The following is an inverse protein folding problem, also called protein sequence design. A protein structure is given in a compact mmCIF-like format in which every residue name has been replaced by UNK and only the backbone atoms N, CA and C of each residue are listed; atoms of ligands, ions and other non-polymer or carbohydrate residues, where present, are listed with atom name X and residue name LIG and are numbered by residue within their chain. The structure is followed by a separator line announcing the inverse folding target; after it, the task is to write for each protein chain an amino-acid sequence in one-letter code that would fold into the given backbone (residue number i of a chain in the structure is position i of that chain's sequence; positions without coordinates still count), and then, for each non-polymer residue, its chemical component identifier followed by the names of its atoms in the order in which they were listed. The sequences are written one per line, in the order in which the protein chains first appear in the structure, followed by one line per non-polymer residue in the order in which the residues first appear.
data_IF_734590010709
#
_entry.id   IF_734590010709
#
_cell.length_a   1.000
_cell.length_b   1.000
_cell.length_c   1.000
_cell.angle_alpha   90.00
_cell.angle_beta   90.00
_cell.angle_gamma   90.00
#
_symmetry.space_group_name_H-M   'P 1'
#
loop_
_entity.id
_entity.type
_entity.pdbx_description
1 polymer ?
#
# COMPACT_ATOMS: atom_id res chain seq x y z
N UNK A 1 2.38 -16.23 -16.87
CA UNK A 1 1.91 -15.23 -17.12
C UNK A 1 2.56 -13.77 -17.48
N UNK A 2 2.71 -13.44 -18.60
CA UNK A 2 3.78 -12.00 -19.00
C UNK A 2 2.57 -10.61 -18.29
N UNK A 3 3.41 -9.96 -17.93
CA UNK A 3 2.93 -8.19 -17.07
C UNK A 3 2.09 -8.43 -17.60
N UNK A 4 2.19 -7.98 -18.96
CA UNK A 4 0.74 -7.15 -20.04
C UNK A 4 -0.39 -8.05 -19.80
N UNK A 5 -0.07 -9.43 -19.80
CA UNK A 5 -1.30 -10.12 -19.69
C UNK A 5 -2.17 -10.34 -18.67
N UNK A 6 -1.33 -10.02 -17.27
CA UNK A 6 -1.25 -10.19 -15.98
C UNK A 6 -2.46 -8.56 -15.97
N UNK A 7 -2.22 -7.68 -16.54
CA UNK A 7 -2.91 -6.29 -16.18
C UNK A 7 -4.54 -6.56 -16.81
N UNK A 8 -5.09 -7.16 -17.75
CA UNK A 8 -6.16 -7.44 -18.46
C UNK A 8 -6.58 -8.36 -17.92
N UNK A 9 -6.36 -9.50 -17.26
CA UNK A 9 -6.67 -10.77 -17.02
C UNK A 9 -6.60 -11.40 -15.36
N UNK A 10 -6.15 -10.80 -14.70
CA UNK A 10 -6.16 -11.46 -13.40
C UNK A 10 -7.29 -10.69 -12.79
N UNK A 11 -7.86 -11.26 -12.09
CA UNK A 11 -9.26 -10.54 -10.97
C UNK A 11 -10.43 -10.34 -11.87
N UNK A 12 -10.70 -10.55 -13.30
CA UNK A 12 -11.23 -10.42 -14.13
C UNK A 12 -12.59 -11.56 -14.43
N UNK A 13 -11.93 -12.75 -14.10
CA UNK A 13 -12.86 -13.92 -14.68
C UNK A 13 -13.46 -14.52 -14.12
N UNK A 14 -13.66 -13.86 -12.91
CA UNK A 14 -14.54 -14.55 -11.43
C UNK A 14 -15.97 -13.86 -11.37
N UNK A 15 -17.08 -13.90 -12.13
CA UNK A 15 -18.27 -13.50 -12.25
C UNK A 15 -18.93 -15.19 -12.50
N UNK A 16 -19.54 -15.80 -11.42
CA UNK A 16 -19.88 -17.18 -11.45
C UNK A 16 -21.28 -17.21 -11.46
N UNK A 17 -22.12 -15.80 -12.17
CA UNK A 17 -23.72 -15.77 -12.52
C UNK A 17 -23.79 -15.59 -14.13
N UNK A 18 -22.88 -15.04 -14.35
CA UNK A 18 -23.28 -14.75 -16.19
C UNK A 18 -21.78 -14.98 -16.74
N UNK A 19 -20.71 -15.46 -15.91
CA UNK A 19 -19.30 -15.67 -17.28
C UNK A 19 -19.17 -13.97 -17.92
N UNK A 20 -19.99 -13.07 -17.20
CA UNK A 20 -18.84 -12.18 -18.07
C UNK A 20 -17.46 -11.91 -18.11
N UNK A 21 -17.38 -10.92 -19.37
CA UNK A 21 -15.94 -10.85 -19.79
C UNK A 21 -15.18 -9.62 -19.26
N UNK A 22 -15.68 -9.26 -18.46
CA UNK A 22 -15.35 -7.99 -17.70
C UNK A 22 -16.02 -8.45 -15.99
N UNK A 23 -14.94 -7.70 -15.17
CA UNK A 23 -15.97 -7.67 -13.91
C UNK A 23 -16.86 -6.63 -13.59
N UNK A 24 -17.84 -7.14 -13.05
CA UNK A 24 -19.08 -6.30 -12.89
C UNK A 24 -18.91 -5.63 -11.74
N UNK A 25 -19.98 -4.72 -11.76
CA UNK A 25 -19.66 -3.29 -10.61
C UNK A 25 -21.00 -3.77 -9.57
N UNK A 26 -20.53 -4.28 -8.35
CA UNK A 26 -21.81 -4.68 -7.96
C UNK A 26 -21.70 -3.62 -6.44
N UNK A 27 -22.81 -2.54 -6.55
CA UNK A 27 -22.93 -1.29 -6.24
C UNK A 27 -23.97 -1.45 -4.64
N UNK A 28 -23.50 -2.41 -4.02
CA UNK A 28 -24.72 -3.00 -2.74
C UNK A 28 -23.75 -2.81 -1.75
N UNK A 29 -24.50 -2.20 -0.65
CA UNK A 29 -24.07 -2.51 0.89
C UNK A 29 -23.75 -4.13 1.35
N UNK A 30 -24.75 -4.89 0.87
CA UNK A 30 -25.09 -6.08 1.58
C UNK A 30 -25.29 -6.88 0.65
N UNK A 31 -25.16 -8.22 1.37
CA UNK A 31 -25.21 -9.91 0.02
C UNK A 31 -26.36 -11.08 0.71
N UNK A 32 -26.60 -11.09 -0.43
CA UNK A 32 -28.11 -12.02 0.30
C UNK A 32 -27.53 -13.50 0.59
N UNK A 33 -27.37 -14.73 1.45
CA UNK A 33 -26.82 -15.28 2.23
C UNK A 33 -28.28 -16.73 1.10
N UNK A 34 -27.85 -17.57 0.81
CA UNK A 34 -28.48 -19.09 -0.01
C UNK A 34 -29.34 -19.18 1.28
N UNK A 35 -28.20 -19.81 2.77
CA UNK A 35 -29.20 -20.09 3.87
C UNK A 35 -28.13 -19.37 5.11
N UNK A 36 -28.85 -20.03 6.47
CA UNK A 36 -28.55 -19.18 7.71
C UNK A 36 -26.84 -19.60 7.47
N UNK A 37 -26.15 -20.58 7.05
CA UNK A 37 -25.05 -21.39 7.24
C UNK A 37 -23.72 -20.62 5.74
N UNK A 38 -24.71 -20.03 4.89
CA UNK A 38 -24.00 -20.27 3.52
C UNK A 38 -24.33 -19.33 3.02
N UNK A 39 -22.92 -18.04 3.11
CA UNK A 39 -22.72 -16.80 2.08
C UNK A 39 -22.12 -17.39 0.92
N UNK A 40 -21.79 -16.85 -0.29
CA UNK A 40 -21.13 -16.84 -1.49
C UNK A 40 -19.42 -16.05 -1.24
N UNK A 41 -19.29 -16.24 -0.42
CA UNK A 41 -18.12 -15.59 0.28
C UNK A 41 -17.97 -13.80 0.66
N UNK A 42 -19.22 -13.13 0.76
CA UNK A 42 -19.51 -11.78 0.46
C UNK A 42 -20.55 -11.76 1.50
N UNK A 43 -20.89 -10.55 2.44
CA UNK A 43 -21.91 -10.62 3.52
C UNK A 43 -21.82 -8.54 3.52
N UNK A 44 -21.44 -8.02 3.26
CA UNK A 44 -21.21 -6.97 2.98
C UNK A 44 -19.96 -6.23 2.76
N UNK A 45 -20.27 -5.29 1.82
CA UNK A 45 -19.39 -4.45 1.10
C UNK A 45 -17.83 -4.04 1.93
N UNK A 46 -18.41 -3.39 3.30
CA UNK A 46 -17.16 -2.90 3.84
C UNK A 46 -15.85 -4.01 4.29
N UNK A 47 -16.39 -4.88 4.70
CA UNK A 47 -15.78 -6.16 5.08
C UNK A 47 -14.90 -7.18 3.62
N UNK A 48 -16.07 -7.03 2.23
CA UNK A 48 -16.06 -7.83 1.43
C UNK A 48 -16.66 -7.07 0.21
N UNK A 49 -16.36 -7.03 -1.00
CA UNK A 49 -16.85 -6.59 -2.36
C UNK A 49 -16.35 -7.51 -3.74
N UNK A 50 -16.80 -8.05 -4.67
CA UNK A 50 -16.68 -9.05 -5.64
C UNK A 50 -15.60 -8.10 -6.67
N UNK A 51 -16.49 -6.79 -6.72
CA UNK A 51 -14.99 -5.80 -7.58
C UNK A 51 -14.41 -5.43 -7.16
N UNK A 52 -13.96 -4.76 -5.32
CA UNK A 52 -12.67 -4.65 -4.90
C UNK A 52 -11.79 -5.62 -4.50
N UNK A 53 -12.60 -6.98 -4.99
CA UNK A 53 -11.38 -8.14 -4.46
C UNK A 53 -11.13 -8.50 -5.70
N UNK A 54 -11.84 -8.04 -7.26
CA UNK A 54 -11.25 -8.22 -8.68
C UNK A 54 -9.58 -7.25 -8.77
N UNK A 55 -10.22 -6.00 -8.01
CA UNK A 55 -8.97 -4.96 -8.10
C UNK A 55 -7.91 -5.60 -7.18
N UNK A 56 -8.07 -5.83 -5.79
CA UNK A 56 -6.82 -6.25 -5.17
C UNK A 56 -6.23 -7.46 -5.25
N UNK A 57 -6.40 -8.48 -6.17
CA UNK A 57 -6.08 -9.73 -6.75
C UNK A 57 -5.31 -9.26 -7.85
N UNK A 58 -5.78 -8.45 -8.72
CA UNK A 58 -4.72 -7.67 -10.05
C UNK A 58 -3.66 -7.24 -9.64
N UNK A 59 -3.59 -6.25 -8.22
CA UNK A 59 -2.42 -5.25 -8.19
C UNK A 59 -1.39 -6.40 -7.49
N UNK A 60 -1.99 -7.30 -6.90
CA UNK A 60 -0.86 -7.93 -5.55
C UNK A 60 -0.70 -8.91 -6.89
N UNK A 61 -1.10 -9.14 -7.85
CA UNK A 61 -0.20 -9.87 -8.59
C UNK A 61 0.59 -9.32 -9.67
N UNK A 62 0.49 -7.74 -9.92
CA UNK A 62 1.08 -7.20 -10.78
C UNK A 62 2.72 -6.44 -10.09
N UNK A 63 2.31 -6.67 -8.69
CA UNK A 63 3.50 -6.13 -7.98
C UNK A 63 4.09 -7.73 -7.30
N UNK A 64 4.13 -8.40 -7.33
CA UNK A 64 4.20 -9.93 -7.14
C UNK A 64 4.19 -9.91 -5.40
N UNK A 65 3.07 -9.60 -5.11
CA UNK A 65 2.35 -9.50 -3.56
C UNK A 65 1.64 -11.04 -3.18
N UNK A 66 1.46 -10.83 -2.22
CA UNK A 66 0.52 -12.05 -1.90
C UNK A 66 -0.29 -11.85 -1.88
N UNK A 67 -1.11 -10.72 -1.19
CA UNK A 67 -2.12 -9.66 -0.96
C UNK A 67 -1.96 -8.31 -1.29
N UNK A 68 -3.25 -7.72 -1.38
CA UNK A 68 -3.39 -6.57 -1.64
C UNK A 68 -5.01 -6.25 -0.88
N UNK A 69 -4.48 -4.66 -0.35
CA UNK A 69 -5.90 -3.90 0.30
C UNK A 69 -6.14 -2.79 -0.89
N UNK A 70 -7.45 -2.82 -0.84
CA UNK A 70 -7.25 -1.59 -1.75
C UNK A 70 -8.60 -0.19 -0.23
N UNK A 71 -8.05 0.52 -0.49
CA UNK A 71 -8.60 1.93 0.57
C UNK A 71 -9.14 2.77 0.12
N UNK A 72 -10.31 3.64 0.69
CA UNK A 72 -10.86 4.36 -0.11
C UNK A 72 -9.84 5.68 -0.78
N UNK A 73 -8.72 6.39 -0.12
CA UNK A 73 -7.95 6.78 -0.16
C UNK A 73 -6.61 6.96 -0.35
N UNK A 74 -5.62 7.38 -0.58
CA UNK A 74 -4.25 7.26 -0.59
C UNK A 74 -3.38 7.09 0.88
N UNK A 75 -3.95 8.26 1.63
CA UNK A 75 -3.99 8.55 2.57
C UNK A 75 -4.37 7.61 3.81
N UNK A 76 -5.67 7.10 3.33
CA UNK A 76 -5.65 5.35 4.00
C UNK A 76 -5.03 4.37 3.71
N UNK A 77 -4.59 4.41 2.58
CA UNK A 77 -3.62 3.62 2.66
C UNK A 77 -1.92 3.68 3.32
N UNK A 78 -1.77 4.96 3.32
CA UNK A 78 -0.11 5.53 3.50
C UNK A 78 -0.73 5.20 5.41
N UNK A 79 -1.56 5.60 6.13
CA UNK A 79 -2.13 5.21 7.14
C UNK A 79 -2.04 4.03 8.14
N UNK A 80 -2.52 3.16 7.01
CA UNK A 80 -3.06 1.75 6.92
C UNK A 80 -1.27 0.72 7.47
N UNK A 81 -0.71 1.70 6.57
CA UNK A 81 0.87 0.93 6.44
C UNK A 81 2.00 1.03 7.54
N UNK A 82 1.31 2.76 8.48
CA UNK A 82 1.80 2.46 9.73
C UNK A 82 1.49 1.68 11.44
N UNK A 83 0.61 1.02 10.97
CA UNK A 83 0.25 -0.11 11.37
C UNK A 83 1.44 -1.33 11.61
N UNK A 84 2.16 -1.15 10.58
CA UNK A 84 3.39 -2.22 10.68
C UNK A 84 4.33 -2.27 11.44
N UNK A 85 4.23 -1.11 12.03
CA UNK A 85 5.63 -0.53 13.23
C UNK A 85 5.12 -0.11 14.82
N UNK A 86 6.17 -0.22 15.34
CA UNK A 86 5.58 -0.21 16.78
C UNK A 86 6.19 0.73 17.41
N UNK A 87 5.78 0.99 18.71
CA UNK A 87 6.40 2.17 19.88
C UNK A 87 7.75 2.09 20.01
N UNK A 88 8.79 3.07 19.49
CA UNK A 88 10.40 3.21 19.54
C UNK A 88 10.50 3.12 18.17
N UNK A 89 9.90 2.26 17.33
CA UNK A 89 10.31 2.13 15.77
C UNK A 89 10.79 3.65 15.10
N UNK A 90 11.89 3.70 14.74
CA UNK A 90 12.02 4.89 13.87
C UNK A 90 12.09 4.69 12.16
N UNK A 91 11.51 5.63 11.62
CA UNK A 91 11.71 5.86 10.23
C UNK A 91 11.99 6.92 9.34
N UNK A 92 12.56 6.52 8.58
CA UNK A 92 13.72 7.28 7.56
C UNK A 92 12.45 7.86 6.48
N UNK A 93 11.86 9.16 6.39
CA UNK A 93 11.11 9.52 5.08
C UNK A 93 11.94 10.27 4.45
N UNK A 94 11.58 10.71 3.03
CA UNK A 94 12.23 12.13 1.56
C UNK A 94 11.65 12.94 2.68
N UNK A 95 12.40 14.04 2.57
CA UNK A 95 12.19 15.53 3.03
C UNK A 95 11.36 16.12 2.02
N UNK A 96 11.46 15.96 0.66
CA UNK A 96 10.39 15.89 -0.46
C UNK A 96 9.34 15.02 -0.69
N UNK A 97 8.39 14.97 -0.19
CA UNK A 97 7.23 13.58 0.19
C UNK A 97 5.74 14.74 -0.03
N UNK A 98 4.97 13.95 -0.19
CA UNK A 98 3.71 14.54 -0.17
C UNK A 98 3.25 15.49 1.16
N UNK A 99 2.56 16.63 1.26
CA UNK A 99 2.42 17.08 2.31
C UNK A 99 0.87 16.73 3.40
N UNK A 100 0.41 15.91 3.03
CA UNK A 100 -0.36 14.77 4.00
C UNK A 100 0.28 13.63 4.59
N UNK A 101 1.70 13.20 4.06
CA UNK A 101 2.41 12.36 4.05
C UNK A 101 3.12 12.66 5.44
N UNK A 102 3.62 13.95 4.91
CA UNK A 102 4.75 14.90 6.07
C UNK A 102 3.91 15.05 7.45
N UNK A 103 2.66 15.78 7.42
CA UNK A 103 1.58 15.96 8.37
C UNK A 103 1.35 14.57 9.27
N UNK A 104 1.01 13.76 8.65
CA UNK A 104 0.79 12.62 8.99
C UNK A 104 2.18 12.36 9.98
N UNK A 105 3.13 11.84 9.85
CA UNK A 105 4.38 11.79 10.43
C UNK A 105 4.69 12.80 11.47
N UNK A 106 5.31 14.07 10.82
CA UNK A 106 5.79 14.35 11.73
C UNK A 106 4.37 15.16 13.00
N UNK A 107 3.43 14.96 12.96
CA UNK A 107 2.32 16.40 13.32
C UNK A 107 1.32 15.42 13.92
N UNK A 108 1.31 13.90 13.78
CA UNK A 108 0.34 12.94 14.25
C UNK A 108 1.20 11.86 14.97
N UNK A 109 2.22 10.68 14.01
CA UNK A 109 2.39 10.04 14.89
C UNK A 109 3.73 9.86 15.47
N UNK A 110 4.79 10.91 14.78
CA UNK A 110 5.85 11.56 16.31
C UNK A 110 5.32 12.02 17.66
N UNK A 111 4.12 12.11 18.11
CA UNK A 111 3.44 11.83 19.24
C UNK A 111 2.94 11.13 19.42
N UNK A 112 2.92 9.64 18.96
CA UNK A 112 2.21 8.51 19.07
C UNK A 112 3.61 7.99 19.14
N UNK A 113 4.30 8.20 19.59
CA UNK A 113 5.71 7.38 19.47
C UNK A 113 6.27 6.51 18.26
N UNK A 114 5.98 7.16 17.18
CA UNK A 114 6.84 6.44 16.33
C UNK A 114 8.34 7.48 15.64
N UNK A 115 9.25 7.22 15.55
CA UNK A 115 10.24 8.41 15.36
C UNK A 115 10.65 8.46 13.86
N UNK A 116 10.69 9.99 13.40
CA UNK A 116 10.66 10.08 12.08
C UNK A 116 12.58 11.18 11.91
N UNK A 117 12.81 10.33 10.65
CA UNK A 117 14.25 11.06 10.38
C UNK A 117 14.06 11.74 8.86
N UNK A 118 13.99 12.86 8.34
CA UNK A 118 13.71 13.34 7.21
C UNK A 118 14.81 13.87 6.11
N UNK A 119 15.15 12.96 5.70
CA UNK A 119 16.61 13.18 4.94
C UNK A 119 16.38 13.28 3.22
N UNK A 120 17.01 13.70 2.88
CA UNK A 120 17.15 13.80 1.23
C UNK A 120 17.57 12.68 0.54
N UNK A 121 16.61 11.86 -0.16
CA UNK A 121 16.76 10.87 -0.89
C UNK A 121 17.50 10.44 -2.28
N UNK A 122 17.87 11.81 -2.36
CA UNK A 122 18.93 11.81 -3.64
C UNK A 122 20.22 11.55 -2.96
N UNK A 123 20.72 12.05 -1.53
CA UNK A 123 21.97 12.22 -1.25
C UNK A 123 22.25 10.81 -0.23
N UNK A 124 22.39 9.56 -1.31
CA UNK A 124 22.55 8.40 -0.31
C UNK A 124 23.65 8.02 1.11
N UNK A 125 24.64 8.46 1.16
CA UNK A 125 25.63 9.12 2.40
C UNK A 125 24.50 9.88 3.27
N UNK A 126 23.50 10.71 3.06
CA UNK A 126 23.34 11.39 4.45
C UNK A 126 21.69 10.68 4.35
N UNK A 127 21.37 9.44 3.71
CA UNK A 127 20.66 8.30 4.38
C UNK A 127 20.87 6.97 5.06
N UNK A 128 22.53 6.37 4.60
CA UNK A 128 22.88 5.98 5.51
C UNK A 128 23.33 6.00 6.73
N UNK A 129 24.11 7.15 6.56
CA UNK A 129 23.98 8.25 8.30
C UNK A 129 23.05 8.32 9.13
N UNK A 130 21.47 8.42 8.62
CA UNK A 130 20.36 8.37 9.53
C UNK A 130 20.14 6.83 9.85
N UNK A 131 20.42 5.70 9.00
CA UNK A 131 20.05 4.41 9.80
C UNK A 131 20.59 4.01 11.48
N UNK A 132 19.66 3.13 11.84
CA UNK A 132 19.99 3.76 13.49
C UNK A 132 18.87 2.05 13.87
N UNK A 133 19.84 1.45 14.87
CA UNK A 133 19.39 0.10 15.67
C UNK A 133 17.84 0.02 15.66
N UNK A 134 16.77 0.90 15.72
CA UNK A 134 15.57 1.16 15.86
C UNK A 134 15.10 1.74 14.45
N UNK A 135 15.94 1.77 12.99
CA UNK A 135 15.49 2.06 12.26
C UNK A 135 14.47 0.45 11.35
N UNK A 136 13.27 0.84 11.54
CA UNK A 136 12.65 -0.35 10.67
C UNK A 136 12.11 -0.10 9.16
N UNK A 137 11.99 1.30 9.00
CA UNK A 137 11.37 1.33 7.46
C UNK A 137 12.28 2.73 6.89
N UNK A 138 12.08 2.59 6.04
CA UNK A 138 12.67 3.76 4.70
C UNK A 138 11.24 3.64 4.15
N UNK A 139 10.49 4.97 3.93
CA UNK A 139 9.97 5.56 3.21
C UNK A 139 10.55 6.49 2.10
N UNK A 140 9.87 6.25 0.80
CA UNK A 140 10.52 7.20 -0.55
C UNK A 140 8.81 7.19 -1.34
N UNK A 141 9.07 8.60 -1.49
CA UNK A 141 8.03 8.68 -2.88
C UNK A 141 8.82 9.18 -4.31
N UNK A 142 8.50 8.41 -5.28
CA UNK A 142 9.52 8.70 -6.66
C UNK A 142 8.93 8.69 -7.70
N UNK A 143 7.98 9.43 -8.79
CA UNK A 143 8.81 11.06 -8.41
C UNK A 143 8.41 11.64 -7.09
N UNK A 144 9.15 12.73 -6.52
CA UNK A 144 8.39 12.82 -5.23
C UNK A 144 7.79 14.26 -5.46
N UNK A 145 7.05 14.63 -4.69
CA UNK A 145 5.94 15.78 -5.08
C UNK A 145 6.48 16.80 -3.34
N UNK A 146 6.19 18.01 -3.99
CA UNK A 146 6.28 18.38 -5.50
C UNK A 146 7.72 18.62 -6.03
N UNK A 147 8.40 18.10 -5.89
CA UNK A 147 9.91 18.52 -6.75
C UNK A 147 9.98 17.71 -7.47
N UNK A 148 9.08 16.77 -7.91
CA UNK A 148 9.33 15.04 -8.86
C UNK A 148 10.99 14.97 -8.70
N UNK A 149 11.76 15.21 -7.87
CA UNK A 149 12.95 14.06 -7.49
C UNK A 149 12.55 12.13 -8.42
N UNK A 150 13.19 12.07 -8.96
CA UNK A 150 13.53 10.26 -9.13
C UNK A 150 14.87 9.83 -8.19
N UNK A 151 14.18 8.97 -7.25
CA UNK A 151 15.12 8.31 -6.01
C UNK A 151 15.43 7.21 -7.11
N UNK A 152 16.75 6.78 -6.76
CA UNK A 152 17.38 5.26 -6.98
C UNK A 152 16.95 4.21 -5.88
N UNK A 153 15.87 3.71 -6.34
CA UNK A 153 14.86 2.54 -5.21
C UNK A 153 15.71 1.49 -5.12
N UNK A 154 16.48 1.51 -5.98
CA UNK A 154 17.61 -0.47 -5.58
C UNK A 154 18.80 0.35 -4.97
N UNK A 155 19.59 0.89 -5.09
CA UNK A 155 20.45 1.91 -4.22
C UNK A 155 20.07 1.74 -2.56
N UNK A 156 18.28 2.71 -2.35
CA UNK A 156 18.00 2.79 -1.17
C UNK A 156 17.14 1.22 -0.83
N UNK A 157 17.34 0.21 -1.38
CA UNK A 157 16.90 -0.94 -1.00
C UNK A 157 18.31 -1.85 -0.40
N UNK A 158 19.49 -1.62 -1.16
CA UNK A 158 20.45 -1.77 -0.48
C UNK A 158 21.11 -1.34 0.46
N UNK A 159 20.93 0.20 0.83
CA UNK A 159 20.75 0.55 2.42
C UNK A 159 20.26 -0.11 3.11
N UNK A 160 19.08 -0.44 3.01
CA UNK A 160 17.88 -0.98 3.72
C UNK A 160 18.14 -2.65 3.82
N UNK A 161 18.55 -3.48 3.55
CA UNK A 161 19.18 -4.70 3.21
C UNK A 161 20.18 -5.05 4.17
N UNK A 162 21.14 -3.85 4.61
CA UNK A 162 22.09 -3.89 5.22
C UNK A 162 22.23 -3.42 6.57
N UNK A 163 21.34 -2.15 6.87
CA UNK A 163 20.70 -2.32 8.28
C UNK A 163 19.91 -3.29 9.03
#
# INVERSE_FOLDING_TARGET
MEFQTRCVHVGVDKDPAYLSATTPIYPTSTFRWDDLENNRGFDYTRSGNPTRSALEENIASLEGGIDCRATSTGMSAITATTYLFEKGDHIIAGKDIYGGTYRLFADILAHQHLEFSFVDMLDLDALRAAVRPETKGIWIETPSNPLLHVTDMAAVCEIAGDA
#
